data_IF_946080341740
#
_entry.id   IF_946080341740
#
_cell.length_a   1.000
_cell.length_b   1.000
_cell.length_c   1.000
_cell.angle_alpha   90.00
_cell.angle_beta   90.00
_cell.angle_gamma   90.00
#
_symmetry.space_group_name_H-M   'P 1'
#
loop_
_entity.id
_entity.type
_entity.pdbx_description
1 polymer ?
#
# COMPACT_ATOMS: atom_id res chain seq x y z
N UNK A 1 16.84 11.78 5.17
CA UNK A 1 16.30 12.91 4.54
C UNK A 1 17.60 13.44 3.68
N UNK A 2 17.33 12.99 2.29
CA UNK A 2 18.07 13.42 0.72
C UNK A 2 17.48 15.17 1.48
N UNK A 3 19.17 16.36 1.55
CA UNK A 3 19.00 17.44 1.41
C UNK A 3 18.62 18.21 0.17
N UNK A 4 18.02 19.35 -0.19
CA UNK A 4 17.48 20.32 -0.69
C UNK A 4 18.59 20.17 -1.94
N UNK A 5 18.87 19.76 -2.58
CA UNK A 5 20.32 20.37 -3.28
C UNK A 5 20.12 21.81 -4.05
N UNK A 6 18.96 22.37 -4.04
CA UNK A 6 18.85 23.80 -4.49
C UNK A 6 18.56 24.75 -3.21
N UNK A 7 19.10 24.21 -2.03
CA UNK A 7 18.96 25.37 -1.10
C UNK A 7 20.08 26.04 -1.21
N UNK A 8 21.87 25.32 -1.57
CA UNK A 8 22.40 26.15 -2.13
C UNK A 8 22.57 27.69 -3.20
N UNK A 9 21.70 27.30 -3.87
CA UNK A 9 20.81 28.46 -4.90
C UNK A 9 19.93 29.56 -4.34
N UNK A 10 19.62 29.33 -2.79
CA UNK A 10 18.54 30.29 -2.50
C UNK A 10 16.98 29.89 -2.51
N UNK A 11 17.48 28.81 -2.73
CA UNK A 11 15.64 27.88 -2.97
C UNK A 11 14.95 27.29 -1.78
N UNK A 12 14.12 27.51 -1.24
CA UNK A 12 13.94 26.83 0.40
C UNK A 12 13.15 25.83 -0.07
N UNK A 13 12.41 24.87 0.67
CA UNK A 13 12.49 23.53 1.00
C UNK A 13 10.90 23.51 1.04
N UNK A 14 10.34 24.87 1.14
CA UNK A 14 8.82 25.07 0.97
C UNK A 14 8.49 25.39 0.03
N UNK A 15 9.62 26.59 -1.48
CA UNK A 15 9.03 26.56 -2.58
C UNK A 15 9.28 25.34 -3.10
N UNK A 16 10.82 24.71 -2.96
CA UNK A 16 10.79 23.61 -3.88
C UNK A 16 9.29 22.49 -3.19
N UNK A 17 8.93 22.32 -2.59
CA UNK A 17 7.57 21.45 -2.12
C UNK A 17 6.60 22.20 -2.66
N UNK A 18 6.32 23.44 -2.78
CA UNK A 18 4.95 24.10 -3.75
C UNK A 18 5.18 23.25 -5.19
N UNK A 19 6.17 23.85 -5.42
CA UNK A 19 6.54 23.96 -7.20
C UNK A 19 6.52 22.43 -7.72
N UNK A 20 6.54 21.73 -6.87
CA UNK A 20 6.23 19.69 -7.02
C UNK A 20 5.26 19.57 -6.72
N UNK A 21 4.04 20.31 -6.05
CA UNK A 21 3.02 20.61 -5.77
C UNK A 21 1.85 20.59 -6.98
N UNK A 22 2.79 21.99 -7.58
CA UNK A 22 2.16 22.63 -8.32
C UNK A 22 1.74 22.05 -9.83
N UNK A 23 3.11 21.56 -9.81
CA UNK A 23 3.94 21.04 -11.29
C UNK A 23 2.87 19.87 -11.95
N UNK A 24 2.22 20.19 -12.96
CA UNK A 24 1.36 19.42 -13.56
C UNK A 24 1.97 17.73 -14.21
N UNK A 25 3.01 17.59 -14.53
CA UNK A 25 4.19 16.82 -14.99
C UNK A 25 4.21 16.21 -14.04
N UNK A 26 4.97 16.41 -12.96
CA UNK A 26 4.82 15.48 -11.47
C UNK A 26 3.38 14.75 -11.14
N UNK A 27 2.31 15.76 -11.36
CA UNK A 27 0.97 15.31 -11.11
C UNK A 27 0.75 14.26 -12.17
N UNK A 28 0.96 14.15 -13.64
CA UNK A 28 0.65 13.07 -14.55
C UNK A 28 1.48 12.08 -13.80
N UNK A 29 2.84 11.82 -13.56
CA UNK A 29 3.41 10.71 -13.56
C UNK A 29 3.15 10.29 -12.07
N UNK A 30 3.01 11.07 -11.05
CA UNK A 30 2.22 9.98 -9.51
C UNK A 30 1.25 9.42 -10.12
N UNK A 31 -0.11 10.08 -11.13
CA UNK A 31 -0.80 9.39 -11.40
C UNK A 31 -0.99 7.63 -12.36
N UNK A 32 -0.07 7.81 -12.65
CA UNK A 32 0.94 6.88 -14.07
C UNK A 32 0.81 5.65 -12.76
N UNK A 33 2.11 6.14 -11.86
CA UNK A 33 2.71 5.28 -11.34
C UNK A 33 1.78 4.72 -9.76
N UNK A 34 0.64 5.47 -9.84
CA UNK A 34 -0.24 4.80 -8.92
C UNK A 34 -1.20 3.96 -9.27
N UNK A 35 -1.49 4.32 -10.95
CA UNK A 35 -2.17 3.58 -11.84
C UNK A 35 -1.25 2.08 -11.81
N UNK A 36 -0.20 1.96 -11.70
CA UNK A 36 0.75 0.73 -11.73
C UNK A 36 0.72 0.17 -10.69
N UNK A 37 0.63 0.76 -9.73
CA UNK A 37 0.62 0.07 -8.48
C UNK A 37 -0.92 -0.87 -7.97
N UNK A 38 -1.95 0.05 -8.63
CA UNK A 38 -3.15 -0.35 -8.71
C UNK A 38 -3.53 -1.59 -9.16
N UNK A 39 -2.75 -1.66 -10.48
CA UNK A 39 -2.72 -3.04 -11.47
C UNK A 39 -1.90 -4.16 -10.35
N UNK A 40 -1.16 -3.69 -10.33
CA UNK A 40 -0.21 -4.76 -9.70
C UNK A 40 -0.74 -5.40 -8.28
N UNK A 41 -1.30 -4.35 -7.23
CA UNK A 41 -2.42 -4.76 -5.99
C UNK A 41 -3.26 -5.58 -6.38
N UNK A 42 -3.90 -5.59 -7.89
CA UNK A 42 -5.10 -6.26 -8.03
C UNK A 42 -4.21 -8.04 -8.38
N UNK A 43 -3.29 -7.86 -9.14
CA UNK A 43 -2.78 -9.18 -9.58
C UNK A 43 -2.38 -10.20 -8.51
N UNK A 44 -1.88 -9.61 -7.20
CA UNK A 44 -1.78 -9.76 -6.04
C UNK A 44 -3.18 -10.49 -5.04
N UNK A 45 -3.97 -10.04 -5.31
CA UNK A 45 -5.27 -10.21 -4.80
C UNK A 45 -5.67 -11.30 -4.49
N UNK A 46 -6.40 -11.75 -3.06
CA UNK A 46 -7.01 -12.86 -3.53
C UNK A 46 -7.68 -13.51 -4.56
N UNK A 47 -8.08 -14.21 -5.37
CA UNK A 47 -9.00 -14.69 -6.09
C UNK A 47 -9.95 -14.89 -6.23
N UNK A 48 -10.50 -15.48 -4.97
CA UNK A 48 -12.09 -15.93 -4.27
C UNK A 48 -12.18 -14.11 -3.84
N UNK A 49 -11.98 -13.43 -4.08
CA UNK A 49 -12.52 -12.03 -3.21
C UNK A 49 -12.04 -11.27 -4.42
N UNK A 50 -12.61 -11.55 -5.87
CA UNK A 50 -12.63 -10.47 -6.66
C UNK A 50 -13.30 -9.18 -6.52
N UNK A 51 -14.49 -9.22 -5.49
CA UNK A 51 -14.87 -7.87 -4.82
C UNK A 51 -13.62 -7.26 -4.28
N UNK A 52 -12.93 -7.19 -3.80
CA UNK A 52 -11.52 -6.43 -3.22
C UNK A 52 -10.92 -6.33 -4.20
N UNK A 53 -10.34 -7.06 -5.02
CA UNK A 53 -9.65 -6.84 -5.70
C UNK A 53 -10.16 -5.71 -7.02
N UNK A 54 -11.55 -5.29 -7.42
CA UNK A 54 -12.03 -4.65 -7.68
C UNK A 54 -11.92 -3.35 -7.26
N UNK A 55 -11.96 -2.78 -5.70
CA UNK A 55 -11.79 -1.62 -5.40
C UNK A 55 -10.51 -1.05 -4.99
N UNK A 56 -9.73 -1.27 -5.57
CA UNK A 56 -8.03 -1.10 -5.70
C UNK A 56 -7.92 0.39 -6.98
N UNK A 57 -8.03 1.47 -5.89
CA UNK A 57 -8.03 2.62 -6.74
C UNK A 57 -7.38 3.49 -6.66
N UNK A 58 -7.03 5.07 -7.45
CA UNK A 58 -6.27 5.87 -7.17
C UNK A 58 -7.21 6.88 -7.23
N UNK A 59 -6.67 7.87 -6.04
CA UNK A 59 -7.48 8.65 -5.22
C UNK A 59 -6.12 9.93 -5.25
N UNK A 60 -6.91 11.23 -6.09
CA UNK A 60 -5.85 12.55 -5.95
C UNK A 60 -6.53 13.15 -5.15
N UNK A 61 -6.46 14.31 -4.35
CA UNK A 61 -6.81 15.34 -3.15
C UNK A 61 -6.00 16.37 -2.81
N UNK A 62 -6.30 17.38 -3.39
CA UNK A 62 -5.77 18.62 -3.06
C UNK A 62 -3.74 17.95 -3.45
N UNK A 63 -3.52 17.77 -4.86
CA UNK A 63 -2.05 17.77 -5.24
C UNK A 63 -1.73 16.08 -4.63
N UNK A 64 -2.63 15.34 -3.76
CA UNK A 64 -1.78 14.42 -3.39
C UNK A 64 -2.41 13.04 -3.93
N UNK A 65 -1.71 12.29 -4.47
CA UNK A 65 -2.45 10.81 -5.11
C UNK A 65 -2.26 10.00 -4.54
N UNK A 66 -3.03 9.15 -3.82
CA UNK A 66 -2.84 7.70 -3.12
C UNK A 66 -3.77 6.46 -3.91
N UNK A 67 -2.93 5.63 -3.81
CA UNK A 67 -3.11 3.99 -3.79
C UNK A 67 -4.37 3.90 -2.63
N UNK A 68 -5.77 3.09 -3.09
CA UNK A 68 -6.51 3.07 -1.88
C UNK A 68 -7.35 1.79 -2.19
N UNK A 69 -7.92 0.73 -1.23
CA UNK A 69 -8.42 -0.29 -1.22
C UNK A 69 -9.82 -0.02 -0.46
N UNK A 70 -11.11 0.54 -0.76
CA UNK A 70 -12.11 0.26 0.29
C UNK A 70 -12.84 -0.38 0.62
N UNK A 71 -12.02 -2.09 0.62
CA UNK A 71 -13.56 -2.85 0.93
C UNK A 71 -13.30 -2.88 2.53
N UNK A 72 -14.58 -3.59 3.02
CA UNK A 72 -14.80 -3.51 3.96
C UNK A 72 -14.09 -4.97 5.07
N UNK A 73 -13.21 -5.77 3.59
CA UNK A 73 -12.27 -6.91 4.39
C UNK A 73 -10.98 -6.58 4.28
N UNK A 74 -10.62 -5.35 4.03
CA UNK A 74 -9.34 -4.64 3.72
C UNK A 74 -8.25 -4.92 5.25
N UNK A 75 -8.70 -4.72 6.44
CA UNK A 75 -7.72 -4.59 7.54
C UNK A 75 -7.74 -6.57 7.25
N UNK A 76 -8.67 -7.26 7.07
CA UNK A 76 -8.58 -8.52 7.15
C UNK A 76 -7.59 -8.96 6.29
N UNK A 77 -8.10 -9.11 5.32
CA UNK A 77 -6.91 -8.98 4.18
C UNK A 77 -5.89 -9.17 4.01
N UNK A 78 -4.62 -7.25 4.48
CA UNK A 78 -3.77 -6.76 4.49
C UNK A 78 -3.30 -7.81 6.45
N UNK A 79 -3.80 -8.15 7.05
CA UNK A 79 -3.36 -8.37 8.39
C UNK A 79 -3.77 -9.41 8.90
N UNK A 80 -4.13 -10.57 8.47
CA UNK A 80 -5.08 -11.60 8.58
C UNK A 80 -5.64 -11.26 10.42
N UNK A 81 -6.06 -12.43 10.60
CA UNK A 81 -6.74 -12.47 12.02
C UNK A 81 -5.86 -12.62 13.12
N UNK A 82 -4.52 -12.90 13.00
CA UNK A 82 -3.50 -13.05 13.72
C UNK A 82 -3.43 -14.14 14.54
N UNK A 83 -2.95 -14.67 15.77
CA UNK A 83 -3.05 -15.62 16.69
C UNK A 83 -4.11 -15.55 17.80
N UNK A 84 -5.02 -16.21 17.65
CA UNK A 84 -5.55 -16.23 19.14
C UNK A 84 -4.74 -15.88 20.21
N UNK A 85 -5.22 -14.72 20.79
CA UNK A 85 -4.37 -14.64 22.64
C UNK A 85 -4.62 -15.03 23.45
N UNK A 86 -5.66 -16.60 22.85
CA UNK A 86 -5.82 -17.09 24.42
C UNK A 86 -5.21 -19.06 23.96
N UNK A 87 -4.00 -18.65 23.05
CA UNK A 87 -2.79 -19.83 22.58
C UNK A 87 -3.60 -20.87 22.13
N UNK A 88 -4.03 -20.61 20.85
CA UNK A 88 -3.91 -21.22 19.52
C UNK A 88 -2.87 -21.51 18.64
N UNK A 89 -2.53 -22.96 17.86
CA UNK A 89 -1.83 -23.26 17.07
C UNK A 89 -1.84 -22.30 16.03
N UNK A 90 -0.36 -22.16 14.80
CA UNK A 90 -0.28 -20.92 13.92
C UNK A 90 -0.79 -21.81 13.09
N UNK A 91 -1.38 -20.92 11.76
CA UNK A 91 -1.68 -21.57 10.60
C UNK A 91 -0.47 -21.69 9.65
N UNK A 92 -0.44 -22.76 9.37
CA UNK A 92 0.79 -22.87 7.83
C UNK A 92 0.07 -22.99 6.59
N UNK A 93 -0.28 -22.36 5.35
CA UNK A 93 -0.79 -22.37 3.98
C UNK A 93 0.03 -23.65 3.51
N UNK A 94 -0.67 -24.28 2.65
CA UNK A 94 -0.22 -25.30 2.68
C UNK A 94 -0.25 -27.17 2.92
N UNK A 95 -0.29 -26.79 4.18
CA UNK A 95 0.21 -28.17 5.36
C UNK A 95 -0.50 -28.98 5.09
N UNK A 96 -2.10 -28.88 4.45
CA UNK A 96 -3.09 -30.02 4.85
C UNK A 96 -3.69 -30.20 6.28
N UNK A 97 -3.30 -29.10 7.13
CA UNK A 97 -4.26 -28.77 8.31
C UNK A 97 -5.32 -28.42 8.44
N UNK A 98 -6.13 -29.53 8.58
CA UNK A 98 -7.80 -29.37 8.90
C UNK A 98 -8.29 -27.91 9.45
N UNK A 99 -8.53 -26.61 9.67
CA UNK A 99 -8.52 -25.81 10.42
C UNK A 99 -9.53 -25.95 11.78
N UNK A 100 -9.04 -25.98 12.46
CA UNK A 100 -10.38 -25.70 14.13
C UNK A 100 -10.90 -24.57 14.07
N UNK A 101 -11.91 -24.15 14.58
CA UNK A 101 -13.34 -23.29 14.63
C UNK A 101 -12.27 -21.75 14.44
N UNK A 102 -11.11 -21.71 15.89
CA UNK A 102 -9.74 -20.63 16.30
C UNK A 102 -8.56 -20.55 15.33
N UNK A 103 -8.39 -20.73 13.86
CA UNK A 103 -7.58 -20.95 13.09
C UNK A 103 -6.88 -19.54 12.71
N UNK A 104 -6.03 -19.05 13.04
CA UNK A 104 -5.62 -18.00 12.57
C UNK A 104 -5.47 -17.82 10.91
N UNK A 105 -6.23 -16.81 10.47
CA UNK A 105 -5.94 -16.71 9.17
C UNK A 105 -4.52 -15.87 8.89
N UNK A 106 -4.26 -16.29 7.47
CA UNK A 106 -2.68 -15.68 7.12
C UNK A 106 -3.11 -14.16 6.43
N UNK A 107 -1.63 -13.02 6.50
CA UNK A 107 -2.18 -11.86 5.98
C UNK A 107 -1.52 -12.12 5.01
N UNK A 108 -2.57 -11.50 3.78
CA UNK A 108 -1.73 -11.28 2.44
C UNK A 108 -0.85 -10.34 2.30
N UNK A 109 -1.16 -9.40 2.93
CA UNK A 109 0.11 -7.93 2.99
C UNK A 109 -0.32 -7.53 1.92
N UNK A 110 -1.35 -7.37 1.19
CA UNK A 110 -1.44 -6.80 -0.66
C UNK A 110 -1.24 -5.11 -0.84
N UNK A 111 -1.64 -4.32 0.44
CA UNK A 111 -0.13 -3.07 0.32
C UNK A 111 0.60 -2.82 0.77
N UNK A 112 1.11 -3.89 1.53
CA UNK A 112 2.78 -3.84 2.46
C UNK A 112 3.51 -4.48 0.26
N UNK A 113 3.12 -5.45 0.45
CA UNK A 113 4.12 -5.97 -0.77
C UNK A 113 3.95 -5.03 -2.01
N UNK A 114 2.87 -4.39 -2.11
CA UNK A 114 2.74 -3.41 -3.20
C UNK A 114 3.49 -2.25 -3.03
N UNK A 115 3.64 -1.76 -1.96
CA UNK A 115 4.91 -0.08 -1.11
C UNK A 115 6.02 -0.68 -1.34
N UNK A 116 6.48 -2.23 -1.26
CA UNK A 116 7.68 -2.58 -1.17
C UNK A 116 8.63 -2.86 -2.64
N UNK A 117 7.07 -3.20 -3.28
CA UNK A 117 7.48 -3.35 -4.66
C UNK A 117 7.96 -1.93 -5.61
N UNK A 118 7.78 -0.82 -5.28
CA UNK A 118 7.51 0.37 -5.56
C UNK A 118 8.45 1.56 -4.66
N UNK A 119 9.42 0.83 -3.82
CA UNK A 119 10.39 1.23 -3.00
C UNK A 119 9.66 1.88 -1.79
N UNK A 120 8.63 1.37 -1.46
CA UNK A 120 8.17 1.89 -0.21
C UNK A 120 7.90 1.19 1.07
N UNK A 121 6.47 1.85 1.92
CA UNK A 121 6.11 0.97 2.95
C UNK A 121 5.29 1.35 3.20
N UNK A 122 3.66 0.85 3.99
CA UNK A 122 2.74 1.12 4.33
C UNK A 122 2.55 2.22 5.35
N UNK A 123 3.50 3.17 6.16
CA UNK A 123 3.44 3.82 6.51
C UNK A 123 3.75 4.85 5.71
N UNK A 124 4.62 4.86 4.36
CA UNK A 124 4.60 6.04 3.44
C UNK A 124 6.26 5.24 2.84
N UNK A 125 6.30 6.10 2.07
CA UNK A 125 7.60 6.29 1.63
C UNK A 125 9.23 6.67 2.73
N UNK A 126 9.72 5.88 3.27
CA UNK A 126 10.68 6.28 4.00
C UNK A 126 11.74 6.07 3.20
N UNK A 127 12.59 7.36 2.58
CA UNK A 127 13.55 7.22 2.05
C UNK A 127 14.38 7.65 3.03
N UNK A 128 15.04 7.09 3.43
CA UNK A 128 16.34 7.35 4.49
C UNK A 128 17.13 8.24 3.95
#
# INVERSE_FOLDING_TARGET
>A
MASNPLARLGVSDAELAEAIRSSAEVQAEKKRVAQQMVEYAKSISPVDTGSYAAKWKVETKKGRTRVVNRSRRAHLIEYGTGPDSKGGERYVPRAGVELGENTPTPAFAVGEKTANKFGGTLKGVDVE
#
